data_IF_572407779068
#
_entry.id   IF_572407779068
#
_cell.length_a   1.000
_cell.length_b   1.000
_cell.length_c   1.000
_cell.angle_alpha   90.00
_cell.angle_beta   90.00
_cell.angle_gamma   90.00
#
_symmetry.space_group_name_H-M   'P 1'
#
loop_
_entity.id
_entity.type
_entity.pdbx_description
1 polymer ?
#
# COMPACT_ATOMS: atom_id res chain seq x y z
N UNK A 1 21.50 -18.88 -7.30
CA UNK A 1 20.42 -17.35 -7.44
C UNK A 1 20.89 -16.49 -8.86
N UNK A 2 20.19 -15.80 -9.22
CA UNK A 2 20.60 -14.84 -10.11
C UNK A 2 21.51 -13.49 -9.55
N UNK A 3 22.76 -12.96 -9.55
CA UNK A 3 23.09 -11.78 -8.76
C UNK A 3 22.42 -10.74 -9.03
N UNK A 4 22.34 -9.61 -8.38
CA UNK A 4 21.73 -8.69 -8.35
C UNK A 4 22.30 -7.52 -9.40
N UNK A 5 23.60 -8.05 -9.17
CA UNK A 5 24.67 -6.43 -10.12
C UNK A 5 25.43 -7.42 -11.52
N UNK A 6 25.41 -8.55 -11.69
CA UNK A 6 25.50 -8.63 -12.66
C UNK A 6 25.24 -10.11 -13.74
N UNK A 7 23.44 -9.98 -13.13
CA UNK A 7 23.23 -10.83 -13.86
C UNK A 7 23.35 -12.25 -13.65
N UNK A 8 24.85 -12.50 -13.17
CA UNK A 8 25.00 -14.24 -13.66
C UNK A 8 24.05 -14.92 -12.39
N UNK A 9 23.93 -16.47 -13.13
CA UNK A 9 23.35 -17.31 -12.20
C UNK A 9 25.02 -17.73 -11.07
N UNK A 10 24.76 -17.99 -9.87
CA UNK A 10 25.77 -17.95 -9.17
C UNK A 10 25.55 -19.67 -8.15
N UNK A 11 25.77 -20.59 -8.04
CA UNK A 11 25.61 -21.64 -7.23
C UNK A 11 25.96 -21.22 -5.94
N UNK A 12 25.29 -21.89 -4.67
CA UNK A 12 25.68 -21.82 -3.32
C UNK A 12 26.91 -21.63 -3.11
N UNK A 13 27.56 -22.67 -3.53
CA UNK A 13 29.09 -22.80 -3.30
C UNK A 13 30.38 -21.80 -3.79
N UNK A 14 29.60 -20.59 -4.99
CA UNK A 14 30.28 -19.72 -5.37
C UNK A 14 29.85 -18.48 -4.89
N UNK A 15 29.28 -18.36 -3.56
CA UNK A 15 28.79 -17.26 -2.53
C UNK A 15 29.75 -17.42 -1.43
N UNK A 16 29.94 -16.23 -0.80
CA UNK A 16 30.92 -16.72 0.97
C UNK A 16 30.83 -15.30 1.29
N UNK A 17 30.20 -15.27 2.05
CA UNK A 17 29.50 -13.97 2.99
C UNK A 17 28.84 -13.13 2.02
N UNK A 18 27.65 -13.37 1.80
CA UNK A 18 26.90 -12.46 0.79
C UNK A 18 27.18 -12.23 -0.48
N UNK A 19 28.73 -12.66 -0.97
CA UNK A 19 29.24 -12.07 -2.04
C UNK A 19 29.20 -13.15 -3.30
N UNK A 20 29.26 -12.02 -4.44
CA UNK A 20 28.98 -13.03 -5.70
C UNK A 20 30.52 -13.71 -5.72
N UNK A 21 30.58 -14.85 -6.10
CA UNK A 21 32.00 -15.13 -6.32
C UNK A 21 32.22 -15.07 -8.17
N UNK A 22 31.35 -14.13 -9.13
CA UNK A 22 31.92 -14.21 -9.91
C UNK A 22 31.95 -12.60 -10.39
N UNK A 23 31.69 -11.62 -9.53
CA UNK A 23 31.85 -10.35 -9.54
C UNK A 23 32.13 -9.46 -8.57
N UNK A 24 32.43 -10.25 -6.91
CA UNK A 24 32.85 -9.62 -5.53
C UNK A 24 31.49 -8.70 -5.23
N UNK A 25 31.22 -8.28 -5.82
CA UNK A 25 30.33 -7.38 -5.19
C UNK A 25 28.87 -8.32 -4.24
N UNK A 26 28.96 -7.39 -2.79
CA UNK A 26 27.83 -7.80 -1.61
C UNK A 26 26.55 -7.73 -2.23
N UNK A 27 25.36 -9.01 -1.45
CA UNK A 27 24.35 -8.92 -1.43
C UNK A 27 23.78 -8.72 -0.52
N UNK A 28 22.30 -8.33 -0.39
CA UNK A 28 21.52 -8.20 1.11
C UNK A 28 20.99 -9.67 1.65
N UNK A 29 20.09 -10.17 0.96
CA UNK A 29 19.37 -11.39 1.16
C UNK A 29 20.29 -12.75 0.26
N UNK A 30 20.63 -13.83 0.84
CA UNK A 30 20.68 -14.82 1.00
C UNK A 30 19.58 -15.84 0.96
N UNK A 31 19.35 -16.23 -0.09
CA UNK A 31 18.36 -17.44 -0.39
C UNK A 31 18.15 -18.97 0.63
N UNK A 32 19.14 -19.13 1.37
CA UNK A 32 19.43 -19.92 2.24
C UNK A 32 19.54 -19.56 3.56
N UNK A 33 19.45 -18.34 4.04
CA UNK A 33 19.37 -17.81 5.41
C UNK A 33 18.21 -17.90 5.98
N UNK A 34 16.74 -17.68 5.24
CA UNK A 34 15.69 -17.60 5.28
C UNK A 34 14.47 -18.55 4.87
N UNK A 35 13.65 -18.67 5.66
CA UNK A 35 12.55 -20.03 5.38
C UNK A 35 11.88 -19.52 3.69
N UNK A 36 11.67 -18.00 3.30
CA UNK A 36 11.23 -17.49 2.31
C UNK A 36 12.13 -17.61 1.35
N UNK A 37 13.24 -18.10 1.18
CA UNK A 37 14.05 -17.95 0.13
C UNK A 37 14.08 -16.81 -0.64
N UNK A 38 13.95 -15.33 -0.28
CA UNK A 38 14.12 -14.32 -0.81
C UNK A 38 15.92 -13.65 -1.45
N UNK A 39 15.41 -12.86 -2.07
CA UNK A 39 16.40 -12.50 -2.85
C UNK A 39 16.65 -10.80 -3.47
N UNK A 40 17.42 -10.34 -3.18
CA UNK A 40 17.31 -8.86 -3.72
C UNK A 40 16.77 -8.58 -5.09
N UNK A 41 17.09 -9.69 -5.92
CA UNK A 41 16.78 -9.60 -7.22
C UNK A 41 14.64 -9.76 -7.06
N UNK A 42 14.73 -10.10 -6.77
CA UNK A 42 12.64 -10.47 -5.57
C UNK A 42 12.15 -9.16 -5.43
N UNK A 43 13.27 -8.26 -4.68
CA UNK A 43 12.70 -7.09 -3.56
C UNK A 43 12.66 -6.38 -4.76
N UNK A 44 13.82 -6.33 -5.41
CA UNK A 44 13.98 -5.24 -6.99
C UNK A 44 12.88 -5.12 -7.71
N UNK A 45 12.60 -6.41 -7.68
CA UNK A 45 11.33 -6.68 -8.97
C UNK A 45 9.86 -6.39 -8.18
N UNK A 46 9.44 -6.57 -6.74
CA UNK A 46 8.64 -5.91 -6.17
C UNK A 46 8.47 -5.03 -6.13
N UNK A 47 9.23 -3.81 -5.39
CA UNK A 47 9.61 -2.52 -6.02
C UNK A 47 8.83 -1.71 -6.85
N UNK A 48 9.73 -2.78 -8.10
CA UNK A 48 9.44 -1.87 -9.72
C UNK A 48 7.94 -1.51 -9.85
N UNK A 49 7.10 -3.27 -9.29
CA UNK A 49 6.04 -3.10 -9.54
C UNK A 49 4.49 -2.63 -8.62
N UNK A 50 5.50 -2.24 -7.36
CA UNK A 50 4.70 -1.57 -6.74
C UNK A 50 4.59 0.21 -7.22
N UNK A 51 5.60 0.31 -7.59
CA UNK A 51 5.89 1.64 -7.78
C UNK A 51 5.77 2.22 -8.82
N UNK A 52 5.74 0.93 -10.23
CA UNK A 52 5.48 1.78 -11.42
C UNK A 52 6.11 3.05 -11.99
N UNK A 53 6.98 3.60 -11.55
CA UNK A 53 8.45 4.65 -11.70
C UNK A 53 7.46 6.16 -11.05
N UNK A 54 6.47 5.59 -10.81
CA UNK A 54 5.08 7.13 -10.12
C UNK A 54 4.72 7.02 -9.07
N UNK A 55 4.55 6.27 -8.29
CA UNK A 55 4.04 5.76 -7.02
C UNK A 55 5.22 5.51 -5.91
N UNK A 56 4.60 6.29 -4.73
CA UNK A 56 5.20 5.76 -3.29
C UNK A 56 4.31 4.78 -3.07
N UNK A 57 5.20 3.55 -2.46
CA UNK A 57 4.92 2.66 -1.62
C UNK A 57 5.06 2.39 -0.26
N UNK A 58 4.73 1.65 0.70
CA UNK A 58 5.17 1.58 2.08
C UNK A 58 6.26 -0.01 1.92
N UNK A 59 6.98 -0.04 3.42
CA UNK A 59 7.32 -1.33 3.73
C UNK A 59 5.80 -2.45 3.94
N UNK A 60 5.16 -2.00 4.59
CA UNK A 60 4.07 -3.28 4.44
C UNK A 60 3.31 -3.82 3.49
N UNK A 61 3.37 -2.35 2.03
CA UNK A 61 3.06 -3.14 0.62
C UNK A 61 4.10 -3.91 0.20
N UNK A 62 5.33 -3.50 0.43
CA UNK A 62 6.32 -4.10 -0.29
C UNK A 62 6.83 -5.60 0.72
N UNK A 63 6.66 -5.83 1.89
CA UNK A 63 6.53 -6.76 2.76
C UNK A 63 5.41 -8.02 1.93
N UNK A 64 4.35 -7.21 1.94
CA UNK A 64 3.29 -8.21 1.60
C UNK A 64 3.31 -8.53 0.24
N UNK A 65 4.17 -7.73 -1.20
CA UNK A 65 4.19 -8.01 -2.23
C UNK A 65 5.49 -9.42 -2.42
N UNK A 66 6.86 -9.21 -1.50
CA UNK A 66 7.62 -10.37 -1.40
C UNK A 66 7.17 -11.65 -0.60
N UNK A 67 6.50 -11.52 0.65
CA UNK A 67 5.53 -12.56 1.18
C UNK A 67 4.97 -13.52 0.49
N UNK A 68 4.79 -13.25 -1.10
CA UNK A 68 3.05 -13.34 -2.02
C UNK A 68 3.78 -15.68 -2.21
N UNK A 69 5.51 -15.77 -1.60
CA UNK A 69 5.87 -17.42 -2.34
C UNK A 69 6.20 -17.75 -0.68
N UNK A 70 6.04 -17.18 0.53
CA UNK A 70 5.96 -17.74 1.81
C UNK A 70 6.20 -16.29 2.72
N UNK A 71 6.58 -16.85 3.97
CA UNK A 71 7.08 -16.07 5.04
C UNK A 71 8.31 -15.01 5.34
N UNK A 72 7.87 -13.31 5.15
CA UNK A 72 9.30 -12.96 4.77
C UNK A 72 10.25 -12.76 6.26
N UNK A 73 11.13 -12.80 6.07
CA UNK A 73 12.18 -12.64 7.27
C UNK A 73 11.72 -11.65 8.72
N UNK A 74 12.04 -12.12 10.10
CA UNK A 74 10.93 -11.29 10.68
C UNK A 74 11.35 -9.75 10.74
N UNK A 75 13.17 -9.83 10.64
CA UNK A 75 13.84 -8.59 10.62
C UNK A 75 13.95 -8.11 9.01
N UNK A 76 13.09 -8.07 7.90
CA UNK A 76 12.86 -7.64 6.70
C UNK A 76 13.17 -5.92 6.91
N UNK A 77 12.07 -5.59 7.42
CA UNK A 77 12.38 -4.04 7.62
C UNK A 77 13.81 -3.59 8.28
N UNK A 78 14.13 -4.09 9.29
CA UNK A 78 15.60 -3.64 9.38
C UNK A 78 16.41 -3.50 8.96
N UNK A 79 16.92 -5.02 8.04
CA UNK A 79 17.48 -5.41 7.08
C UNK A 79 17.30 -4.52 5.82
N UNK A 80 16.44 -3.86 5.60
CA UNK A 80 15.81 -2.85 4.30
C UNK A 80 16.32 -1.65 4.52
N UNK A 81 15.94 -1.15 5.73
CA UNK A 81 16.28 0.43 6.38
C UNK A 81 17.88 0.83 6.70
N UNK A 82 18.64 -0.45 7.44
CA UNK A 82 20.04 -0.24 7.51
C UNK A 82 21.22 -1.16 6.81
N UNK A 83 21.23 -2.24 6.06
CA UNK A 83 21.52 -3.12 5.42
C UNK A 83 21.84 -2.74 4.15
N UNK A 84 20.18 -2.76 3.75
CA UNK A 84 20.09 -2.30 1.69
C UNK A 84 20.54 -0.76 1.46
N UNK A 85 20.89 -0.06 2.27
CA UNK A 85 21.51 0.88 1.77
C UNK A 85 23.19 1.20 1.85
N UNK A 86 23.52 0.46 2.51
CA UNK A 86 24.76 0.20 2.93
C UNK A 86 25.58 -0.27 1.30
N UNK A 87 24.27 -1.70 1.22
CA UNK A 87 25.04 -2.71 -0.27
C UNK A 87 24.63 -2.17 -1.32
N UNK A 88 23.28 -1.41 -2.01
CA UNK A 88 22.61 -0.71 -2.62
C UNK A 88 22.65 0.59 -3.00
N UNK A 89 23.74 1.40 -1.93
CA UNK A 89 23.60 2.85 -2.22
C UNK A 89 22.06 3.13 -1.73
N UNK A 90 21.32 3.58 -1.76
CA UNK A 90 19.46 4.26 -1.21
C UNK A 90 18.87 2.53 -1.11
N UNK A 91 17.35 3.01 -0.60
CA UNK A 91 16.12 2.64 -0.35
C UNK A 91 16.15 2.18 -2.14
N UNK A 92 15.26 1.27 -2.60
CA UNK A 92 14.32 0.68 -3.53
C UNK A 92 13.32 2.31 -3.59
N UNK A 93 13.61 2.84 -5.31
CA UNK A 93 12.96 4.07 -5.58
C UNK A 93 11.24 4.01 -5.34
N UNK A 94 10.60 4.72 -4.58
CA UNK A 94 9.37 5.02 -3.93
C UNK A 94 8.80 4.18 -2.77
N UNK A 95 10.00 3.42 -2.01
CA UNK A 95 9.38 2.76 -0.84
C UNK A 95 9.70 4.43 0.47
N UNK A 96 8.20 4.38 0.97
CA UNK A 96 8.24 4.93 1.99
C UNK A 96 8.27 4.28 3.44
N UNK A 97 8.35 4.82 4.80
CA UNK A 97 8.74 4.48 5.99
C UNK A 97 7.34 4.93 6.29
N UNK A 98 6.43 3.90 6.73
CA UNK A 98 5.10 4.06 7.23
C UNK A 98 4.91 3.84 8.69
N UNK A 99 5.98 4.23 9.20
CA UNK A 99 5.99 4.80 10.88
C UNK A 99 6.69 6.11 11.10
N UNK A 100 7.18 7.05 10.18
CA UNK A 100 7.61 8.19 9.98
C UNK A 100 6.26 9.24 9.47
N UNK A 101 5.76 8.19 8.66
CA UNK A 101 4.52 9.13 8.27
C UNK A 101 2.81 9.66 9.19
N UNK A 102 3.38 9.59 10.59
CA UNK A 102 1.94 9.60 11.77
C UNK A 102 2.01 11.45 11.53
N UNK A 103 0.73 11.53 10.70
CA UNK A 103 0.61 13.26 11.59
C UNK A 103 0.54 13.92 10.49
N UNK A 104 0.14 13.61 9.00
CA UNK A 104 -0.04 14.68 8.14
C UNK A 104 -0.68 15.79 8.15
N UNK A 105 -0.16 16.97 8.45
CA UNK A 105 -1.13 18.37 8.41
C UNK A 105 -2.23 18.16 8.01
N UNK A 106 -3.44 18.57 8.82
CA UNK A 106 -4.68 19.05 7.50
C UNK A 106 -4.50 20.04 7.03
N UNK A 107 -5.27 19.58 5.95
CA UNK A 107 -5.23 20.61 4.60
C UNK A 107 -6.50 21.97 5.13
N UNK A 108 -5.59 22.79 4.55
CA UNK A 108 -5.81 24.06 5.59
C UNK A 108 -7.57 24.72 4.55
N UNK A 109 -7.91 23.64 3.32
CA UNK A 109 -9.24 23.66 2.90
C UNK A 109 -10.17 22.91 3.97
N UNK A 110 -11.54 22.81 3.92
CA UNK A 110 -12.53 22.46 4.04
C UNK A 110 -12.65 21.20 3.29
N UNK A 111 -12.29 20.09 3.91
CA UNK A 111 -12.61 18.91 3.35
C UNK A 111 -13.64 18.08 2.15
N UNK A 112 -13.68 17.36 1.52
CA UNK A 112 -14.94 16.77 0.65
C UNK A 112 -15.09 16.16 1.68
N UNK A 113 -14.56 15.07 2.22
CA UNK A 113 -14.68 13.31 2.67
C UNK A 113 -13.20 13.29 3.56
N UNK A 114 -13.95 12.51 4.54
CA UNK A 114 -12.63 11.51 5.86
C UNK A 114 -12.77 10.17 4.77
N UNK A 115 -11.56 10.20 4.38
CA UNK A 115 -11.16 8.73 4.39
C UNK A 115 -10.37 7.91 5.44
N UNK A 116 -11.11 6.77 5.95
CA UNK A 116 -10.89 5.93 7.01
C UNK A 116 -10.21 5.18 6.32
N UNK A 117 -9.18 4.58 6.64
CA UNK A 117 -8.19 2.98 6.55
C UNK A 117 -7.44 2.52 7.13
N UNK A 118 -8.50 1.55 7.73
CA UNK A 118 -7.84 1.19 9.39
C UNK A 118 -6.17 -0.11 9.19
N UNK A 119 -6.18 -0.20 7.49
CA UNK A 119 -5.00 -0.30 7.47
C UNK A 119 -3.80 0.90 7.60
N UNK A 120 -2.58 0.73 8.02
CA UNK A 120 -1.40 1.80 8.57
C UNK A 120 -0.88 2.23 7.41
N UNK A 121 -0.15 0.45 6.76
CA UNK A 121 0.40 0.80 5.46
C UNK A 121 -0.04 1.60 4.34
N UNK A 122 -1.38 0.97 4.17
CA UNK A 122 -2.19 2.04 3.03
C UNK A 122 -2.59 3.42 3.70
N UNK A 123 -2.72 3.44 4.65
CA UNK A 123 -3.09 4.93 4.68
C UNK A 123 -1.81 5.70 4.13
N UNK A 124 -0.58 5.48 4.96
CA UNK A 124 0.81 5.93 4.56
C UNK A 124 0.69 6.07 3.28
N UNK A 125 0.73 5.30 2.53
CA UNK A 125 0.60 5.00 0.98
C UNK A 125 -0.27 5.96 0.21
N UNK A 126 -1.66 6.61 0.90
CA UNK A 126 -2.37 7.31 0.04
C UNK A 126 -1.54 8.78 0.57
N UNK A 127 -1.00 8.70 2.07
CA UNK A 127 -0.73 9.89 2.36
C UNK A 127 0.82 10.57 1.40
N UNK A 128 1.51 9.27 0.84
CA UNK A 128 2.64 9.38 0.29
C UNK A 128 2.52 10.03 -1.15
N UNK A 129 1.61 9.26 -1.77
CA UNK A 129 0.82 10.14 -3.21
C UNK A 129 0.00 10.77 -3.15
N UNK A 130 0.20 11.52 -2.08
CA UNK A 130 -0.60 13.04 -2.19
C UNK A 130 -2.32 13.22 -2.35
N UNK A 131 -2.69 11.86 -2.03
CA UNK A 131 -3.80 11.50 -1.33
C UNK A 131 -5.01 13.00 -1.61
N UNK A 132 -4.81 13.26 -0.18
CA UNK A 132 -5.23 14.10 0.49
C UNK A 132 -5.51 15.44 -0.37
N UNK A 133 -4.42 16.10 -0.76
CA UNK A 133 -3.78 17.45 -1.63
C UNK A 133 -5.10 17.04 -3.43
N UNK A 134 -4.85 15.74 -3.63
CA UNK A 134 -5.43 15.77 -4.84
C UNK A 134 -6.79 16.11 -5.29
N UNK A 135 -7.23 15.19 -3.91
CA UNK A 135 -8.93 14.58 -3.83
C UNK A 135 -9.84 15.88 -3.11
N UNK A 136 -8.75 16.88 -2.51
CA UNK A 136 -9.48 17.53 -1.23
C UNK A 136 -10.06 16.60 0.25
N UNK A 137 -9.59 15.80 0.60
CA UNK A 137 -9.52 14.36 1.71
C UNK A 137 -9.49 14.73 2.75
N UNK A 138 -9.54 14.03 3.94
CA UNK A 138 -8.70 14.13 4.81
C UNK A 138 -8.32 12.63 5.13
N UNK A 139 -7.70 11.74 4.84
CA UNK A 139 -6.87 10.60 5.41
C UNK A 139 -6.64 10.29 6.68
N UNK A 140 -7.14 9.21 7.27
CA UNK A 140 -7.43 9.04 9.10
C UNK A 140 -7.21 7.62 9.02
N UNK A 141 -6.61 7.02 10.16
CA UNK A 141 -6.51 5.58 10.26
C UNK A 141 -7.92 5.03 10.54
N UNK A 142 -8.41 5.57 12.12
CA UNK A 142 -9.82 4.42 12.53
C UNK A 142 -10.71 5.41 12.72
N UNK A 143 -10.45 6.76 13.39
CA UNK A 143 -11.28 7.88 14.21
C UNK A 143 -12.02 9.04 12.98
N UNK A 144 -13.06 9.27 12.52
CA UNK A 144 -13.51 10.62 12.20
C UNK A 144 -14.09 11.50 13.21
N UNK A 145 -13.13 13.29 13.52
CA UNK A 145 -13.65 13.84 13.95
C UNK A 145 -15.38 14.00 14.13
N UNK A 146 -15.66 14.45 15.05
CA UNK A 146 -17.01 15.25 15.55
C UNK A 146 -17.46 16.03 14.66
N UNK A 147 -18.81 15.70 14.12
CA UNK A 147 -19.23 16.85 13.06
C UNK A 147 -18.89 16.38 11.74
N UNK A 148 -17.95 15.49 11.35
CA UNK A 148 -18.25 14.91 9.96
C UNK A 148 -19.24 14.41 9.07
N UNK A 149 -19.75 14.79 8.34
CA UNK A 149 -20.54 14.22 7.28
C UNK A 149 -20.60 12.87 6.65
N UNK A 150 -19.40 13.05 6.03
CA UNK A 150 -19.23 12.18 4.71
C UNK A 150 -17.69 11.37 5.09
N UNK A 151 -17.36 10.76 4.97
CA UNK A 151 -17.06 9.07 5.68
C UNK A 151 -16.83 8.19 4.55
N UNK A 152 -15.38 8.17 3.43
CA UNK A 152 -15.24 6.53 3.02
C UNK A 152 -14.35 6.01 3.65
N UNK A 153 -15.07 4.71 4.00
CA UNK A 153 -14.22 3.78 4.67
C UNK A 153 -13.25 3.12 3.53
N UNK A 154 -11.83 3.20 3.62
CA UNK A 154 -11.47 2.32 2.78
C UNK A 154 -10.75 1.07 3.19
N UNK A 155 -10.89 -0.05 2.68
CA UNK A 155 -11.44 -1.28 3.35
C UNK A 155 -11.55 -2.23 2.59
N UNK A 156 -10.91 -3.53 2.93
CA UNK A 156 -11.17 -4.93 2.56
C UNK A 156 -12.94 -4.87 3.26
N UNK A 157 -13.53 -5.74 2.26
CA UNK A 157 -14.93 -5.30 2.80
C UNK A 157 -15.30 -6.65 3.67
N UNK A 158 -14.61 -6.35 4.72
CA UNK A 158 -14.67 -7.44 6.16
C UNK A 158 -15.68 -7.72 7.23
N UNK A 159 -16.13 -8.31 7.95
CA UNK A 159 -17.09 -8.18 8.93
C UNK A 159 -16.80 -6.42 9.79
N UNK A 160 -15.36 -6.33 9.79
CA UNK A 160 -15.05 -5.09 10.44
C UNK A 160 -15.95 -3.77 9.78
N UNK A 161 -15.26 -4.16 8.56
CA UNK A 161 -15.58 -3.12 7.87
C UNK A 161 -17.54 -2.54 7.73
N UNK A 162 -17.96 -3.95 7.89
CA UNK A 162 -19.69 -3.56 7.86
C UNK A 162 -19.92 -2.91 8.95
N UNK A 163 -19.35 -3.57 10.31
CA UNK A 163 -19.82 -2.99 11.64
C UNK A 163 -19.76 -1.48 11.50
N UNK A 164 -18.39 -0.98 11.10
CA UNK A 164 -18.03 -0.03 11.06
C UNK A 164 -18.87 1.25 10.49
N UNK A 165 -18.95 0.64 9.20
CA UNK A 165 -19.81 1.59 8.07
C UNK A 165 -21.36 1.53 8.95
N UNK A 166 -22.05 1.07 9.78
CA UNK A 166 -22.92 0.54 10.52
C UNK A 166 -23.15 1.57 11.65
N UNK A 167 -21.81 1.97 12.14
CA UNK A 167 -21.91 2.45 13.38
C UNK A 167 -21.73 4.01 13.05
N UNK A 168 -21.18 4.19 11.75
CA UNK A 168 -21.05 5.79 11.06
C UNK A 168 -22.52 5.68 10.66
N UNK A 169 -23.19 4.88 9.99
CA UNK A 169 -24.34 5.64 8.93
C UNK A 169 -25.68 5.75 10.92
N UNK A 170 -25.06 5.29 11.62
CA UNK A 170 -26.41 5.19 13.02
C UNK A 170 -26.28 6.53 13.98
N UNK A 171 -25.24 7.30 13.22
CA UNK A 171 -24.50 8.24 14.07
C UNK A 171 -25.21 9.34 12.90
N UNK A 172 -25.87 9.20 12.30
CA UNK A 172 -26.14 10.49 10.80
C UNK A 172 -25.42 10.45 10.05
N UNK A 173 -24.10 9.76 10.34
CA UNK A 173 -23.03 10.34 9.24
C UNK A 173 -23.43 9.66 7.75
N UNK A 174 -23.12 10.17 6.38
CA UNK A 174 -22.62 9.49 5.21
C UNK A 174 -21.53 8.28 5.81
N UNK A 175 -21.77 7.02 5.24
CA UNK A 175 -20.43 6.62 5.32
C UNK A 175 -20.24 5.43 3.89
N UNK A 176 -19.54 5.38 2.91
CA UNK A 176 -19.50 4.70 1.80
C UNK A 176 -18.18 4.12 2.21
N UNK A 177 -18.76 2.42 1.50
CA UNK A 177 -17.41 1.51 1.52
C UNK A 177 -16.96 1.44 0.28
N UNK A 178 -15.28 1.63 0.43
CA UNK A 178 -14.10 1.69 -0.75
C UNK A 178 -13.19 0.93 -0.69
N UNK A 179 -13.06 -0.24 -1.79
CA UNK A 179 -11.74 -1.01 -1.66
C UNK A 179 -12.39 -2.03 -2.48
N UNK A 180 -11.57 -3.77 -2.18
CA UNK A 180 -11.78 -4.29 -2.91
C UNK A 180 -13.17 -5.36 -2.83
N UNK A 181 -13.57 -6.06 -3.24
CA UNK A 181 -14.63 -7.54 -2.87
C UNK A 181 -13.90 -7.85 -1.97
N UNK A 182 -14.67 -8.50 -0.96
CA UNK A 182 -14.33 -9.49 0.73
C UNK A 182 -13.07 -10.64 0.02
N UNK A 183 -12.01 -10.25 1.20
CA UNK A 183 -11.14 -11.37 1.09
C UNK A 183 -9.73 -10.92 0.16
N UNK A 184 -9.31 -9.55 -0.47
CA UNK A 184 -8.54 -9.16 -0.59
C UNK A 184 -7.71 -8.29 -0.03
N UNK A 185 -6.41 -8.05 0.93
CA UNK A 185 -6.30 -7.25 1.84
C UNK A 185 -5.57 -6.19 0.91
N UNK A 186 -6.03 -4.57 1.30
CA UNK A 186 -5.46 -3.44 0.64
C UNK A 186 -3.98 -3.38 0.61
N UNK A 187 -3.14 -3.94 1.49
CA UNK A 187 -1.73 -3.63 1.64
C UNK A 187 -1.26 -4.37 0.32
N UNK A 188 -2.01 -5.52 -0.32
CA UNK A 188 -1.55 -5.89 -1.41
C UNK A 188 -1.67 -5.68 -2.88
N UNK A 189 -2.40 -4.55 -2.87
CA UNK A 189 -3.18 -3.89 -3.77
C UNK A 189 -2.04 -2.31 -4.41
N UNK A 190 -1.66 -2.61 -5.69
CA UNK A 190 -0.93 -1.59 -6.04
C UNK A 190 -1.50 -0.08 -5.86
N UNK A 191 -0.39 0.64 -5.49
CA UNK A 191 -1.03 2.11 -5.04
C UNK A 191 -1.38 2.66 -6.46
N UNK A 192 -0.61 2.37 -7.65
CA UNK A 192 -1.88 3.17 -8.73
C UNK A 192 -3.53 3.13 -8.61
N UNK A 193 -3.75 1.64 -8.35
CA UNK A 193 -4.82 0.71 -8.32
C UNK A 193 -5.26 2.18 -7.26
N UNK A 194 -5.17 2.05 -5.94
CA UNK A 194 -5.61 2.37 -4.56
C UNK A 194 -5.92 3.99 -4.70
N UNK A 195 -5.16 4.68 -5.44
CA UNK A 195 -5.57 5.69 -6.00
C UNK A 195 -6.62 6.13 -6.87
N UNK A 196 -6.57 5.22 -8.12
CA UNK A 196 -7.82 4.91 -8.76
C UNK A 196 -9.09 5.21 -7.95
N UNK A 197 -9.41 3.79 -7.35
CA UNK A 197 -10.57 3.53 -6.34
C UNK A 197 -10.66 4.56 -5.67
N UNK A 198 -10.15 5.16 -5.00
CA UNK A 198 -10.51 6.25 -4.24
C UNK A 198 -10.67 7.73 -4.86
N UNK A 199 -10.24 7.95 -6.15
CA UNK A 199 -10.73 9.18 -7.52
C UNK A 199 -11.97 8.89 -7.64
N UNK A 200 -12.28 7.51 -7.93
CA UNK A 200 -13.84 7.29 -8.63
C UNK A 200 -14.49 7.41 -7.37
N UNK A 201 -14.29 6.98 -6.11
CA UNK A 201 -15.02 6.72 -4.56
C UNK A 201 -15.61 8.38 -4.50
N UNK A 202 -14.52 9.62 -4.73
CA UNK A 202 -14.63 10.93 -4.35
C UNK A 202 -15.46 11.38 -5.32
N UNK A 203 -15.26 11.17 -6.63
CA UNK A 203 -16.04 11.76 -7.61
C UNK A 203 -17.75 11.08 -7.73
N UNK A 204 -17.67 9.89 -7.43
CA UNK A 204 -19.47 9.46 -6.79
C UNK A 204 -19.81 10.29 -6.08
N UNK A 205 -19.32 10.30 -4.89
CA UNK A 205 -19.83 11.10 -3.46
C UNK A 205 -19.90 12.98 -4.20
N UNK A 206 -18.81 13.65 -4.63
CA UNK A 206 -19.55 15.01 -5.33
C UNK A 206 -20.44 14.99 -6.19
N UNK A 207 -20.44 14.30 -7.03
CA UNK A 207 -22.08 14.31 -7.65
C UNK A 207 -22.95 13.64 -7.28
N UNK A 208 -23.39 13.19 -5.92
CA UNK A 208 -24.10 12.91 -5.11
C UNK A 208 -24.27 14.33 -4.41
N UNK A 209 -23.70 14.80 -3.90
CA UNK A 209 -23.43 16.29 -3.34
C UNK A 209 -24.23 17.31 -4.61
N UNK A 210 -24.19 17.44 -5.96
CA UNK A 210 -24.77 18.24 -6.47
C UNK A 210 -25.86 17.82 -6.86
N UNK A 211 -27.14 17.03 -6.15
CA UNK A 211 -28.27 17.07 -6.57
C UNK A 211 -28.55 16.09 -7.89
N UNK A 212 -27.47 15.00 -8.15
CA UNK A 212 -27.77 14.02 -9.28
C UNK A 212 -28.20 13.02 -8.35
N UNK A 213 -29.64 13.10 -8.31
CA UNK A 213 -30.53 12.03 -6.91
C UNK A 213 -30.61 10.92 -8.11
N UNK A 214 -29.88 10.45 -9.07
CA UNK A 214 -30.13 9.22 -10.09
C UNK A 214 -28.50 8.48 -9.83
N UNK A 215 -27.59 9.11 -9.18
CA UNK A 215 -26.41 8.25 -8.83
C UNK A 215 -26.52 7.56 -7.54
N UNK A 216 -26.45 6.20 -7.71
CA UNK A 216 -27.38 5.21 -6.89
C UNK A 216 -26.58 5.36 -5.92
N UNK A 217 -27.53 4.73 -4.68
CA UNK A 217 -26.87 4.73 -3.29
C UNK A 217 -25.33 3.42 -4.42
N UNK A 218 -24.27 3.31 -4.34
CA UNK A 218 -23.17 2.55 -5.31
C UNK A 218 -22.47 2.44 -3.47
N UNK A 219 -23.59 1.32 -2.70
CA UNK A 219 -22.51 0.98 -1.90
C UNK A 219 -21.89 -0.33 -2.24
N UNK A 220 -21.84 -0.23 -3.66
CA UNK A 220 -20.29 -0.96 -4.32
C UNK A 220 -20.22 -0.89 -5.59
N UNK A 221 -19.23 -0.16 -6.21
CA UNK A 221 -18.60 0.36 -7.11
C UNK A 221 -18.15 -1.05 -7.66
N UNK A 222 -18.70 -1.61 -8.33
CA UNK A 222 -17.82 -2.95 -9.04
C UNK A 222 -17.14 -2.00 -9.70
N UNK A 223 -15.89 -2.51 -9.27
CA UNK A 223 -14.65 -1.70 -9.74
C UNK A 223 -14.04 -2.08 -11.04
N UNK A 224 -14.15 -1.82 -11.95
CA UNK A 224 -13.45 -2.43 -13.33
C UNK A 224 -11.65 -2.23 -13.18
N UNK A 225 -11.04 -3.09 -13.38
CA UNK A 225 -9.69 -3.85 -13.48
C UNK A 225 -9.24 -4.94 -12.33
N UNK A 226 -10.00 -5.41 -11.54
CA UNK A 226 -9.61 -6.54 -10.61
C UNK A 226 -9.79 -7.77 -11.67
N UNK A 227 -9.45 -7.68 -12.85
CA UNK A 227 -8.50 -9.20 -13.09
C UNK A 227 -8.21 -9.60 -12.62
N UNK A 228 -8.05 -11.15 -12.15
CA UNK A 228 -7.78 -11.92 -11.85
C UNK A 228 -6.47 -12.06 -12.46
N UNK A 229 -5.45 -11.55 -11.70
CA UNK A 229 -4.07 -12.06 -12.21
C UNK A 229 -3.48 -13.07 -10.77
N UNK A 230 -4.20 -14.41 -11.44
CA UNK A 230 -3.25 -15.49 -10.46
C UNK A 230 -1.72 -15.08 -10.40
#
# INVERSE_FOLDING_TARGET
MICPHCAASVKHRERSGHRCGRCGREFVFEPRDHASRLTDVQVRRAAAWLGEGLFRYTFGQLTATVGRGGAVPPNFRETMLLRWPQVHGSLPAGLVDERSRIGADPPIRPVTAHVLCPDRAVSACLLANDVQRRFDVLVRGRDAPAGTQTVLLFGGLDERAHKMLATLRRSGRRAVAVGPPAGRALVRVRPSVLVEWLDLAVRAETRFRDGARKAAAVDYLDWPGVTDVD
#
